data_IF_281018741034
#
_entry.id   IF_281018741034
#
_cell.length_a   1.000
_cell.length_b   1.000
_cell.length_c   1.000
_cell.angle_alpha   90.00
_cell.angle_beta   90.00
_cell.angle_gamma   90.00
#
_symmetry.space_group_name_H-M   'P 1'
#
loop_
_entity.id
_entity.type
_entity.pdbx_description
1 polymer ?
#
# COMPACT_ATOMS: atom_id res chain seq x y z
N UNK A 1 4.03 -44.73 -20.39
CA UNK A 1 4.93 -43.44 -20.98
C UNK A 1 3.87 -42.39 -21.76
N UNK A 2 4.49 -41.56 -21.59
CA UNK A 2 3.73 -40.18 -21.58
C UNK A 2 2.93 -39.74 -21.21
N UNK A 3 2.43 -38.85 -20.51
CA UNK A 3 3.33 -37.16 -20.48
C UNK A 3 3.57 -36.54 -19.63
N UNK A 4 4.52 -35.84 -19.35
CA UNK A 4 4.77 -34.63 -18.03
C UNK A 4 4.51 -33.63 -19.36
N UNK A 5 3.31 -32.88 -18.77
CA UNK A 5 3.14 -31.62 -19.40
C UNK A 5 3.61 -30.43 -18.50
N UNK A 6 4.45 -29.57 -19.39
CA UNK A 6 5.05 -28.49 -18.07
C UNK A 6 3.86 -27.57 -17.64
N UNK A 7 3.76 -27.62 -15.97
CA UNK A 7 3.05 -26.30 -15.04
C UNK A 7 4.25 -25.40 -15.12
N UNK A 8 5.07 -24.91 -15.97
CA UNK A 8 6.43 -24.01 -15.76
C UNK A 8 6.02 -22.97 -16.50
N UNK A 9 5.03 -22.67 -17.35
CA UNK A 9 5.23 -21.65 -18.39
C UNK A 9 4.19 -19.89 -18.43
N UNK A 10 3.36 -20.64 -16.93
CA UNK A 10 2.22 -19.06 -16.82
C UNK A 10 2.63 -18.26 -15.51
N UNK A 11 4.30 -17.93 -15.32
CA UNK A 11 4.55 -17.06 -14.11
C UNK A 11 5.56 -16.01 -15.38
N UNK A 12 5.09 -15.40 -16.70
CA UNK A 12 5.65 -14.15 -16.79
C UNK A 12 5.01 -12.65 -16.48
N UNK A 13 3.83 -12.96 -16.21
CA UNK A 13 2.96 -11.76 -16.79
C UNK A 13 2.51 -10.98 -14.86
N UNK A 14 2.76 -11.23 -14.17
CA UNK A 14 2.68 -10.52 -12.83
C UNK A 14 3.93 -9.63 -12.63
N UNK A 15 5.09 -10.66 -12.98
CA UNK A 15 6.57 -9.91 -13.19
C UNK A 15 6.45 -8.36 -13.94
N UNK A 16 5.99 -8.48 -15.13
CA UNK A 16 5.70 -7.14 -15.91
C UNK A 16 5.05 -6.29 -15.08
N UNK A 17 3.85 -6.39 -15.06
CA UNK A 17 2.67 -5.69 -13.86
C UNK A 17 3.92 -4.79 -12.84
N UNK A 18 4.85 -5.39 -12.40
CA UNK A 18 5.60 -4.79 -10.81
C UNK A 18 6.64 -3.97 -11.74
N UNK A 19 6.94 -4.53 -12.70
CA UNK A 19 8.21 -3.67 -14.05
C UNK A 19 7.94 -3.00 -14.36
N UNK A 20 6.09 -2.46 -14.74
CA UNK A 20 6.15 -1.00 -15.47
C UNK A 20 5.65 -0.24 -14.51
N UNK A 21 5.39 -0.53 -13.03
CA UNK A 21 5.44 0.75 -12.13
C UNK A 21 7.10 1.00 -11.76
N UNK A 22 7.88 -0.15 -11.62
CA UNK A 22 8.99 0.56 -11.28
C UNK A 22 9.61 1.09 -12.56
N UNK A 23 9.88 1.31 -14.17
CA UNK A 23 10.22 1.34 -15.40
C UNK A 23 9.56 3.01 -15.27
N UNK A 24 8.11 3.29 -14.81
CA UNK A 24 7.78 4.50 -15.13
C UNK A 24 8.87 5.47 -13.70
N UNK A 25 9.08 4.60 -12.52
CA UNK A 25 9.93 5.48 -11.97
C UNK A 25 11.68 5.57 -12.01
N UNK A 26 11.80 4.48 -13.23
CA UNK A 26 13.44 5.07 -13.55
C UNK A 26 13.56 5.65 -14.76
N UNK A 27 12.49 5.72 -15.54
CA UNK A 27 12.44 6.43 -16.98
C UNK A 27 11.92 7.62 -16.44
N UNK A 28 11.57 8.23 -15.49
CA UNK A 28 11.38 9.62 -14.29
C UNK A 28 12.80 10.19 -14.33
N UNK A 29 13.63 8.87 -13.61
CA UNK A 29 14.86 9.46 -12.86
C UNK A 29 16.33 9.40 -14.37
N UNK A 30 15.50 8.79 -15.36
CA UNK A 30 16.65 8.68 -16.45
C UNK A 30 16.71 10.20 -17.52
N UNK A 31 15.73 10.51 -17.59
CA UNK A 31 15.13 11.97 -18.22
C UNK A 31 15.62 13.53 -17.47
N UNK A 32 15.97 12.94 -15.85
CA UNK A 32 16.39 14.18 -15.06
C UNK A 32 18.47 14.23 -14.70
N UNK A 33 19.22 13.14 -15.33
CA UNK A 33 19.97 13.23 -15.15
C UNK A 33 21.12 14.07 -15.82
N UNK A 34 20.22 15.34 -16.82
CA UNK A 34 21.65 15.87 -17.88
C UNK A 34 20.87 17.27 -17.74
N UNK A 35 19.73 17.89 -16.89
CA UNK A 35 19.56 19.37 -17.19
C UNK A 35 18.84 20.23 -16.11
N UNK A 36 18.73 19.46 -14.65
CA UNK A 36 18.55 20.10 -13.66
C UNK A 36 19.17 20.38 -12.54
N UNK A 37 20.75 20.99 -12.69
CA UNK A 37 21.82 20.97 -11.88
C UNK A 37 21.01 22.43 -10.99
N UNK A 38 20.15 22.62 -10.89
CA UNK A 38 19.52 23.64 -9.98
C UNK A 38 17.97 23.79 -10.09
N UNK A 39 17.16 22.61 -9.88
CA UNK A 39 16.10 22.80 -9.39
C UNK A 39 15.94 23.90 -8.15
N UNK A 40 15.19 24.32 -7.66
CA UNK A 40 14.85 24.83 -6.19
C UNK A 40 14.14 24.15 -5.31
N UNK A 41 14.37 23.78 -4.08
CA UNK A 41 13.30 23.33 -3.32
C UNK A 41 12.58 22.82 -3.41
N UNK A 42 11.76 23.72 -3.71
CA UNK A 42 10.12 23.75 -4.08
C UNK A 42 10.00 22.89 -4.87
N UNK A 43 10.57 23.05 -6.06
CA UNK A 43 10.22 22.26 -7.01
C UNK A 43 10.42 20.71 -6.93
N UNK A 44 11.52 20.57 -6.46
CA UNK A 44 12.25 19.15 -5.73
C UNK A 44 10.60 18.32 -4.99
N UNK A 45 10.29 19.25 -4.04
CA UNK A 45 9.44 19.20 -2.99
C UNK A 45 7.96 18.62 -4.12
N UNK A 46 8.02 19.31 -4.60
CA UNK A 46 6.36 19.51 -5.55
C UNK A 46 6.38 17.94 -6.52
N UNK A 47 7.62 18.03 -7.25
CA UNK A 47 7.77 16.45 -7.88
C UNK A 47 7.97 15.44 -6.98
N UNK A 48 8.47 14.99 -5.99
CA UNK A 48 8.48 14.27 -4.87
C UNK A 48 7.43 13.81 -4.59
N UNK A 49 6.70 14.77 -3.84
CA UNK A 49 5.03 14.58 -3.54
C UNK A 49 4.02 14.10 -4.20
N UNK A 50 3.67 14.64 -5.23
CA UNK A 50 3.14 14.63 -6.58
C UNK A 50 3.37 12.73 -7.16
N UNK A 51 4.56 12.84 -7.22
CA UNK A 51 5.10 11.47 -7.91
C UNK A 51 5.13 9.86 -6.68
N UNK A 52 5.40 10.37 -5.47
CA UNK A 52 4.83 9.62 -4.71
C UNK A 52 3.32 8.95 -4.51
N UNK A 53 2.50 9.98 -4.62
CA UNK A 53 1.16 10.77 -3.93
C UNK A 53 0.15 9.51 -5.30
N UNK A 54 0.56 9.66 -6.47
CA UNK A 54 0.46 8.90 -7.61
C UNK A 54 0.59 7.63 -7.76
N UNK A 55 2.15 7.57 -7.38
CA UNK A 55 2.46 6.06 -7.22
C UNK A 55 2.07 5.13 -6.23
N UNK A 56 1.61 5.97 -5.05
CA UNK A 56 1.15 5.05 -4.00
C UNK A 56 -0.40 4.69 -4.32
N UNK A 57 -0.86 5.52 -5.13
CA UNK A 57 -2.05 5.34 -5.62
C UNK A 57 -2.33 4.37 -6.40
N UNK A 58 -1.61 4.63 -7.76
CA UNK A 58 -1.71 3.44 -8.55
C UNK A 58 -1.45 2.32 -8.13
N UNK A 59 -0.45 2.26 -6.87
CA UNK A 59 0.04 1.05 -6.38
C UNK A 59 -1.36 0.40 -5.46
N UNK A 60 -1.90 1.21 -5.19
CA UNK A 60 -3.34 0.82 -4.14
C UNK A 60 -3.99 0.13 -5.29
N UNK A 61 -4.47 1.30 -6.22
CA UNK A 61 -5.37 0.65 -7.41
C UNK A 61 -4.93 -0.69 -7.86
N UNK A 62 -3.62 -1.32 -8.42
CA UNK A 62 -3.37 -2.26 -9.20
C UNK A 62 -3.96 -3.28 -8.18
N UNK A 63 -3.33 -3.25 -6.74
CA UNK A 63 -4.00 -4.01 -5.70
C UNK A 63 -5.79 -4.18 -5.87
N UNK A 64 -6.33 -3.57 -5.78
CA UNK A 64 -7.61 -3.47 -5.99
C UNK A 64 -8.45 -4.01 -7.08
N UNK A 65 -8.01 -3.68 -7.87
CA UNK A 65 -8.38 -4.12 -9.62
C UNK A 65 -8.00 -5.38 -10.23
N UNK A 66 -6.63 -5.71 -9.86
CA UNK A 66 -5.80 -7.06 -10.26
C UNK A 66 -5.47 -7.95 -9.45
N UNK A 67 -4.96 -7.82 -8.23
CA UNK A 67 -4.57 -8.77 -7.47
C UNK A 67 -5.66 -9.60 -6.25
N UNK A 68 -6.65 -8.62 -6.17
CA UNK A 68 -7.55 -9.05 -5.21
C UNK A 68 -8.73 -10.32 -5.71
N UNK A 69 -9.00 -9.48 -7.56
CA UNK A 69 -10.10 -10.77 -7.55
C UNK A 69 -9.00 -11.79 -8.11
N UNK A 70 -7.77 -11.71 -8.66
CA UNK A 70 -7.38 -12.82 -8.79
C UNK A 70 -6.74 -13.89 -6.96
N UNK A 71 -6.79 -13.11 -5.92
CA UNK A 71 -7.29 -13.58 -4.90
C UNK A 71 -8.11 -14.38 -4.83
N UNK A 72 -9.29 -13.67 -5.08
CA UNK A 72 -10.58 -14.52 -4.42
C UNK A 72 -10.93 -15.50 -5.86
N UNK A 73 -10.24 -16.02 -6.59
CA UNK A 73 -9.97 -16.75 -7.35
C UNK A 73 -9.35 -18.22 -6.76
N UNK A 74 -8.91 -17.88 -5.93
CA UNK A 74 -8.21 -19.15 -5.18
C UNK A 74 -8.37 -19.59 -3.85
N UNK A 75 -8.87 -20.92 -3.45
CA UNK A 75 -9.15 -21.11 -1.99
C UNK A 75 -8.36 -20.46 -1.07
N UNK A 76 -9.36 -20.44 0.36
CA UNK A 76 -8.73 -19.86 1.42
C UNK A 76 -7.48 -19.79 1.92
N UNK A 77 -7.22 -21.45 1.85
CA UNK A 77 -5.59 -21.84 2.21
C UNK A 77 -4.70 -21.32 1.72
N UNK A 78 -4.37 -21.12 0.05
CA UNK A 78 -4.15 -19.92 -0.88
C UNK A 78 -3.75 -18.55 -0.61
N UNK A 79 -5.03 -18.28 -0.70
CA UNK A 79 -5.47 -16.70 -0.84
C UNK A 79 -5.20 -16.19 0.45
N UNK A 80 -5.04 -16.70 2.01
CA UNK A 80 -4.69 -15.59 2.99
C UNK A 80 -3.31 -15.60 2.83
N UNK A 81 -2.49 -16.66 3.10
CA UNK A 81 -1.04 -15.56 3.22
C UNK A 81 -0.79 -15.36 1.98
N UNK A 82 -0.87 -15.06 0.89
CA UNK A 82 -0.58 -14.31 -0.08
C UNK A 82 -1.25 -13.11 0.19
N UNK A 83 -2.02 -12.97 0.22
CA UNK A 83 -2.63 -11.26 1.10
C UNK A 83 -2.12 -10.96 2.48
N UNK A 84 -1.87 -11.90 3.25
CA UNK A 84 -0.91 -11.50 4.48
C UNK A 84 0.47 -10.99 4.34
N UNK A 85 1.06 -11.43 2.94
CA UNK A 85 2.61 -10.91 2.48
C UNK A 85 2.25 -9.43 1.85
N UNK A 86 1.41 -9.35 1.17
CA UNK A 86 1.15 -8.26 0.56
C UNK A 86 0.98 -7.14 1.89
N UNK A 87 -0.52 -7.27 2.95
CA UNK A 87 -0.44 -6.22 3.54
C UNK A 87 0.89 -5.97 4.29
N UNK A 88 1.70 -7.03 4.88
CA UNK A 88 2.59 -7.11 5.49
C UNK A 88 3.73 -5.70 5.12
N UNK A 89 3.80 -5.89 3.61
CA UNK A 89 5.01 -4.65 3.10
C UNK A 89 4.21 -4.16 2.96
N UNK A 90 3.17 -3.84 2.37
CA UNK A 90 1.93 -2.23 1.93
C UNK A 90 1.74 -1.81 2.91
N UNK A 91 1.82 -2.27 4.11
CA UNK A 91 1.60 -1.66 5.86
C UNK A 91 2.72 -0.67 6.13
N UNK A 92 3.81 -1.16 5.29
CA UNK A 92 5.76 -0.39 5.71
C UNK A 92 5.77 0.88 4.48
N UNK A 93 5.00 0.73 3.58
CA UNK A 93 5.34 1.71 2.42
C UNK A 93 3.87 2.71 1.93
N UNK A 94 2.85 2.48 2.31
CA UNK A 94 1.67 3.12 2.25
C UNK A 94 1.46 4.39 2.75
N UNK A 95 1.83 3.74 4.34
CA UNK A 95 1.22 4.69 4.75
C UNK A 95 2.64 5.94 5.18
N UNK A 96 3.90 5.53 5.39
CA UNK A 96 5.06 6.28 4.79
C UNK A 96 4.78 7.36 3.56
N UNK A 97 5.07 6.94 2.29
CA UNK A 97 4.51 7.56 1.11
C UNK A 97 3.15 8.32 1.53
N UNK A 98 2.02 8.38 1.94
CA UNK A 98 1.49 9.29 2.61
C UNK A 98 1.49 9.85 3.21
N UNK A 99 2.49 9.97 4.26
CA UNK A 99 2.84 10.37 5.16
C UNK A 99 3.98 11.69 4.99
N UNK A 100 4.99 11.48 3.83
CA UNK A 100 6.14 11.67 2.67
C UNK A 100 5.22 12.82 2.07
N UNK A 101 3.93 12.89 1.29
CA UNK A 101 3.41 13.32 0.63
C UNK A 101 2.63 14.19 1.47
N UNK A 102 1.63 13.77 2.16
CA UNK A 102 1.00 15.21 3.27
C UNK A 102 2.19 15.90 3.85
N UNK A 103 3.28 15.61 4.48
CA UNK A 103 4.47 16.79 4.68
C UNK A 103 4.77 17.91 3.34
N UNK A 104 4.96 17.06 2.31
CA UNK A 104 5.42 17.77 0.92
C UNK A 104 4.16 18.85 0.61
N UNK A 105 3.11 18.76 0.39
CA UNK A 105 1.99 19.35 0.13
C UNK A 105 1.51 20.44 1.37
N UNK A 106 1.60 20.40 2.73
CA UNK A 106 1.75 20.99 3.98
C UNK A 106 2.72 22.21 3.49
N UNK A 107 4.16 21.66 3.33
CA UNK A 107 5.48 22.62 2.62
C UNK A 107 5.00 23.51 1.39
N UNK A 108 4.10 23.19 0.71
CA UNK A 108 4.44 23.64 -0.81
C UNK A 108 2.82 24.88 -0.55
N UNK A 109 1.82 24.39 0.45
CA UNK A 109 0.80 25.26 0.70
C UNK A 109 1.50 26.53 1.46
N UNK A 110 2.60 26.31 2.83
CA UNK A 110 3.51 27.22 3.40
C UNK A 110 4.23 28.19 2.53
N UNK A 111 4.99 27.29 1.70
CA UNK A 111 6.07 27.99 0.41
C UNK A 111 5.05 28.98 -0.24
N UNK A 112 4.17 28.60 -0.95
CA UNK A 112 3.19 29.24 -1.95
C UNK A 112 2.34 31.05 -1.11
N UNK A 113 2.42 30.97 0.28
CA UNK A 113 1.91 31.61 1.23
C UNK A 113 2.55 33.31 0.51
N UNK A 114 1.39 34.57 0.17
CA UNK A 114 2.58 35.95 -0.67
C UNK A 114 3.17 36.72 0.06
N UNK A 115 3.88 36.10 1.07
CA UNK A 115 4.49 37.34 1.91
C UNK A 115 5.55 36.61 3.27
N UNK A 116 6.82 36.60 2.69
CA UNK A 116 7.99 35.15 3.23
C UNK A 116 7.66 36.17 4.55
N UNK A 117 8.05 37.25 4.51
CA UNK A 117 7.85 37.97 6.51
C UNK A 117 6.97 37.82 7.57
N UNK A 118 5.70 37.42 6.58
CA UNK A 118 4.17 37.43 7.63
C UNK A 118 3.42 36.19 7.40
N UNK A 119 4.30 34.69 6.77
CA UNK A 119 3.85 33.83 6.93
C UNK A 119 3.92 32.78 8.18
N UNK A 120 2.63 32.59 8.61
CA UNK A 120 2.46 32.07 9.76
C UNK A 120 1.15 30.76 9.35
N UNK A 121 1.57 29.96 10.51
CA UNK A 121 0.66 28.74 10.73
C UNK A 121 -0.73 29.17 10.60
N UNK A 122 -0.78 29.86 11.22
CA UNK A 122 -2.18 30.91 11.60
C UNK A 122 -3.09 31.46 10.03
N UNK A 123 -2.34 31.71 9.23
CA UNK A 123 -2.63 32.51 7.69
C UNK A 123 -3.20 30.85 6.99
N UNK A 124 -2.27 29.77 7.28
CA UNK A 124 -2.84 28.66 6.45
C UNK A 124 -4.13 28.04 6.64
N UNK A 125 -4.57 28.27 8.14
CA UNK A 125 -5.96 27.74 8.54
C UNK A 125 -6.83 28.71 7.74
N UNK A 126 -6.76 29.76 7.09
CA UNK A 126 -7.67 30.70 6.67
C UNK A 126 -8.35 30.15 5.70
N UNK A 127 -9.34 29.96 5.18
CA UNK A 127 -10.42 29.78 3.89
C UNK A 127 -10.28 30.74 3.14
N UNK A 128 -9.72 31.62 3.07
CA UNK A 128 -9.83 33.01 2.07
C UNK A 128 -7.75 33.04 1.06
N UNK A 129 -7.31 31.80 1.72
CA UNK A 129 -6.24 32.23 1.12
C UNK A 129 -6.36 31.79 -0.75
N UNK A 130 -5.26 31.67 -1.39
CA UNK A 130 -5.65 32.22 -2.69
C UNK A 130 -5.66 30.81 -2.96
N UNK A 131 -5.82 30.53 -4.29
CA UNK A 131 -6.14 29.02 -5.08
C UNK A 131 -5.33 27.61 -4.72
N UNK A 132 -4.03 27.72 -5.39
CA UNK A 132 -2.94 27.38 -4.77
C UNK A 132 -2.68 26.81 -3.75
N UNK A 133 -2.62 27.65 -2.20
CA UNK A 133 -2.63 27.30 -1.47
C UNK A 133 -3.56 26.64 -0.75
N UNK A 134 -4.56 26.99 -1.04
CA UNK A 134 -5.84 25.85 -0.91
C UNK A 134 -5.55 24.77 -1.54
N UNK A 135 -5.09 24.53 -2.38
CA UNK A 135 -5.33 22.95 -3.90
C UNK A 135 -4.14 22.17 -2.84
N UNK A 136 -2.96 23.00 -2.61
CA UNK A 136 -2.03 21.82 -1.98
C UNK A 136 -2.17 21.52 -0.69
N UNK A 137 -2.87 22.63 0.73
CA UNK A 137 -3.84 21.99 1.48
C UNK A 137 -4.42 20.86 1.41
N UNK A 138 -5.59 20.86 0.26
CA UNK A 138 -6.57 19.81 0.05
C UNK A 138 -5.64 18.66 -0.21
N UNK A 139 -4.65 18.74 -1.22
CA UNK A 139 -3.89 17.56 -1.05
C UNK A 139 -3.19 17.24 -0.16
N UNK A 140 -2.97 17.60 1.23
CA UNK A 140 -2.18 17.00 2.49
C UNK A 140 -3.46 16.52 2.64
N UNK A 141 -4.17 17.24 3.34
CA UNK A 141 -5.94 16.75 3.90
C UNK A 141 -6.17 15.40 3.39
N UNK A 142 -6.48 15.09 2.03
CA UNK A 142 -6.62 13.68 1.08
C UNK A 142 -5.71 12.97 1.26
N UNK A 143 -4.23 12.60 1.16
CA UNK A 143 -3.14 12.39 1.64
C UNK A 143 -3.04 11.38 3.40
N UNK A 144 -3.61 12.90 4.03
CA UNK A 144 -3.68 12.38 5.60
C UNK A 144 -5.20 11.25 5.53
N UNK A 145 -6.01 11.60 5.08
CA UNK A 145 -6.78 11.06 5.19
C UNK A 145 -7.16 9.35 4.74
N UNK A 146 -5.96 9.09 4.68
CA UNK A 146 -5.94 7.27 4.66
C UNK A 146 -5.84 6.93 6.12
N UNK A 147 -5.18 7.61 7.05
CA UNK A 147 -5.28 7.40 8.21
C UNK A 147 -6.69 7.20 8.94
N UNK A 148 -7.34 7.61 9.05
CA UNK A 148 -8.93 7.61 9.42
C UNK A 148 -9.39 6.64 9.09
N UNK A 149 -9.41 6.75 7.62
CA UNK A 149 -9.94 5.81 6.82
C UNK A 149 -9.85 4.30 6.93
N UNK A 150 -8.44 4.05 6.90
CA UNK A 150 -8.27 2.61 7.64
C UNK A 150 -8.70 2.28 8.65
N UNK A 151 -8.41 3.47 9.41
CA UNK A 151 -8.87 2.94 11.21
C UNK A 151 -10.27 2.47 11.04
N UNK A 152 -11.02 3.50 10.59
CA UNK A 152 -12.75 3.45 10.27
C UNK A 152 -13.24 1.82 9.72
N UNK A 153 -13.13 2.19 8.79
CA UNK A 153 -13.47 1.16 7.78
C UNK A 153 -12.81 -0.15 7.39
N UNK A 154 -11.62 -0.06 7.05
CA UNK A 154 -10.52 -1.66 6.64
C UNK A 154 -9.83 -2.11 8.29
N UNK A 155 -9.74 -1.74 9.41
CA UNK A 155 -9.05 -2.30 10.19
C UNK A 155 -9.99 -3.79 10.87
N UNK A 156 -10.98 -3.66 10.91
CA UNK A 156 -12.11 -4.48 11.60
C UNK A 156 -11.94 -5.82 10.23
N UNK A 157 -11.99 -5.72 8.96
CA UNK A 157 -12.03 -6.61 8.44
C UNK A 157 -10.51 -7.23 7.98
N UNK A 158 -9.75 -6.13 7.93
CA UNK A 158 -8.31 -6.83 8.01
C UNK A 158 -7.89 -7.84 9.16
N UNK A 159 -7.97 -7.65 10.37
CA UNK A 159 -8.26 -8.30 11.76
C UNK A 159 -8.87 -9.85 11.38
N UNK A 160 -10.03 -9.81 10.62
CA UNK A 160 -11.01 -10.70 10.58
C UNK A 160 -10.21 -11.46 9.64
N UNK A 161 -9.47 -11.46 8.04
CA UNK A 161 -8.71 -11.64 6.95
C UNK A 161 -7.41 -12.39 8.29
N UNK A 162 -6.80 -11.52 8.87
CA UNK A 162 -5.47 -12.44 9.91
C UNK A 162 -6.29 -13.31 10.66
N UNK A 163 -7.11 -13.05 11.14
CA UNK A 163 -7.63 -14.12 12.13
C UNK A 163 -7.74 -15.50 11.86
N UNK A 164 -7.96 -15.45 10.25
CA UNK A 164 -8.96 -16.79 9.27
C UNK A 164 -7.06 -17.46 8.91
N UNK A 165 -6.62 -16.22 8.37
CA UNK A 165 -5.25 -17.20 8.52
C UNK A 165 -4.38 -17.81 9.43
N UNK A 166 -4.43 -17.18 10.48
CA UNK A 166 -4.12 -17.75 11.64
C UNK A 166 -4.70 -19.39 12.27
N UNK A 167 -5.98 -18.97 12.19
CA UNK A 167 -6.74 -20.15 12.36
C UNK A 167 -6.61 -21.58 11.23
N UNK A 168 -5.78 -21.30 10.03
CA UNK A 168 -5.53 -21.87 8.72
C UNK A 168 -3.93 -22.53 9.48
N UNK A 169 -3.43 -21.98 10.47
CA UNK A 169 -1.56 -21.68 9.93
C UNK A 169 -0.95 -21.21 9.22
N UNK A 170 -1.40 -19.95 8.75
CA UNK A 170 -0.67 -19.50 8.17
C UNK A 170 0.20 -18.23 8.00
N UNK A 171 1.41 -17.96 8.05
CA UNK A 171 2.23 -16.82 8.12
C UNK A 171 2.21 -15.77 6.89
N UNK A 172 2.66 -14.71 7.68
CA UNK A 172 3.21 -13.70 6.57
C UNK A 172 4.07 -13.79 5.73
N UNK A 173 4.91 -14.82 5.56
CA UNK A 173 5.86 -15.70 4.91
C UNK A 173 6.34 -17.05 4.84
N UNK A 174 7.07 -17.03 4.06
CA UNK A 174 8.08 -18.48 4.59
C UNK A 174 8.91 -18.88 5.29
N UNK A 175 9.72 -17.58 5.40
CA UNK A 175 10.59 -17.88 7.03
C UNK A 175 9.46 -17.65 8.07
N UNK A 176 8.49 -16.68 8.41
CA UNK A 176 7.79 -16.88 9.39
C UNK A 176 7.12 -17.93 9.61
N UNK A 177 6.47 -18.41 8.62
CA UNK A 177 6.02 -19.70 8.65
C UNK A 177 7.11 -20.73 9.61
N UNK A 178 8.44 -20.69 9.28
CA UNK A 178 9.46 -22.07 9.55
C UNK A 178 9.86 -21.24 11.13
N UNK A 179 9.94 -20.16 11.21
CA UNK A 179 9.74 -19.70 12.48
C UNK A 179 8.96 -19.85 13.64
N UNK A 180 7.82 -19.92 13.42
CA UNK A 180 6.14 -20.60 14.39
C UNK A 180 6.29 -22.28 14.19
N UNK A 181 6.84 -22.94 12.92
CA UNK A 181 7.06 -24.59 13.26
C UNK A 181 8.14 -24.81 14.39
N UNK A 182 9.13 -23.75 14.21
CA UNK A 182 10.15 -24.58 14.75
C UNK A 182 10.33 -24.13 16.31
N UNK A 183 9.42 -23.03 16.87
CA UNK A 183 8.94 -22.82 18.19
C UNK A 183 8.04 -23.41 18.41
N UNK A 184 7.09 -24.58 17.82
CA UNK A 184 6.60 -24.97 18.17
C UNK A 184 4.75 -24.70 18.45
N UNK A 185 4.93 -23.81 17.47
CA UNK A 185 3.52 -22.65 17.71
C UNK A 185 2.15 -23.98 16.91
N UNK A 186 1.04 -23.52 17.39
CA UNK A 186 0.25 -24.34 16.99
C UNK A 186 -1.31 -23.62 16.23
N UNK A 187 -1.79 -23.82 15.00
CA UNK A 187 -3.01 -22.79 14.28
C UNK A 187 -3.89 -22.09 15.34
N UNK A 188 -4.21 -21.00 15.29
CA UNK A 188 -5.36 -20.20 16.58
C UNK A 188 -4.69 -20.05 17.75
N UNK A 189 -3.49 -20.24 17.95
CA UNK A 189 -3.14 -19.48 19.79
C UNK A 189 -2.82 -18.01 19.36
N UNK A 190 -2.55 -17.67 18.34
CA UNK A 190 -2.14 -15.88 18.04
C UNK A 190 -3.66 -14.98 17.96
N UNK A 191 -3.66 -13.78 18.73
CA UNK A 191 -4.61 -12.94 18.05
C UNK A 191 -3.92 -11.94 16.31
N UNK A 192 -4.77 -11.22 15.92
CA UNK A 192 -4.60 -10.50 14.73
C UNK A 192 -3.54 -9.51 15.15
N UNK A 193 -3.38 -9.06 16.45
CA UNK A 193 -2.86 -7.96 16.90
C UNK A 193 -1.14 -8.85 16.85
N UNK A 194 -1.24 -9.72 17.73
CA UNK A 194 0.07 -10.50 17.68
C UNK A 194 1.04 -10.80 16.28
N UNK A 195 -0.12 -10.75 15.15
CA UNK A 195 0.28 -10.97 13.68
C UNK A 195 1.03 -10.16 13.35
N UNK A 196 0.23 -9.04 13.74
CA UNK A 196 0.73 -7.72 13.15
C UNK A 196 2.35 -6.32 13.45
N UNK A 197 2.23 -7.21 15.24
CA UNK A 197 2.95 -7.18 16.15
C UNK A 197 4.49 -8.02 15.32
N UNK A 198 4.41 -9.02 14.86
CA UNK A 198 5.86 -10.13 14.62
C UNK A 198 5.92 -10.80 15.35
N UNK A 199 5.06 -10.79 16.61
CA UNK A 199 5.45 -11.60 17.21
C UNK A 199 5.94 -13.36 17.75
N UNK A 200 6.62 -13.40 17.41
CA UNK A 200 7.03 -15.05 17.01
C UNK A 200 7.26 -14.78 15.62
N UNK A 201 7.55 -14.68 14.94
CA UNK A 201 7.53 -14.61 12.82
C UNK A 201 8.94 -13.28 12.89
N UNK A 202 9.77 -13.43 13.80
CA UNK A 202 10.89 -12.71 13.31
C UNK A 202 10.93 -11.30 12.57
N UNK A 203 11.78 -10.58 11.50
CA UNK A 203 12.14 -9.43 11.21
C UNK A 203 10.96 -9.14 10.20
N UNK A 204 9.91 -8.53 9.85
CA UNK A 204 9.44 -8.09 8.66
C UNK A 204 9.99 -7.83 7.60
N UNK A 205 10.81 -6.37 7.89
CA UNK A 205 11.53 -5.66 6.92
C UNK A 205 12.28 -6.10 6.34
N UNK A 206 13.09 -7.31 7.11
CA UNK A 206 14.17 -7.76 6.45
C UNK A 206 14.03 -9.39 5.95
N UNK A 207 13.02 -9.68 5.97
CA UNK A 207 12.26 -10.97 5.54
C UNK A 207 12.24 -10.54 3.42
N UNK A 208 13.27 -11.36 2.81
CA UNK A 208 12.99 -11.66 1.65
C UNK A 208 12.94 -12.49 1.13
N UNK A 209 12.13 -13.36 1.91
CA UNK A 209 11.13 -14.30 1.81
C UNK A 209 9.63 -14.52 0.88
N UNK A 210 9.64 -15.16 -0.27
CA UNK A 210 7.93 -14.87 -0.74
C UNK A 210 6.92 -15.16 0.28
N UNK A 211 5.83 -15.15 -0.33
CA UNK A 211 4.51 -15.71 0.63
C UNK A 211 4.53 -17.38 0.93
N UNK A 212 3.91 -17.62 1.50
CA UNK A 212 3.68 -19.16 1.96
C UNK A 212 2.58 -19.31 0.42
N UNK A 213 2.40 -20.39 0.20
CA UNK A 213 2.01 -21.10 -0.93
C UNK A 213 0.84 -21.51 -0.44
N UNK A 214 0.70 -22.10 0.02
CA UNK A 214 -0.50 -22.69 1.27
C UNK A 214 -0.44 -23.03 2.55
N UNK A 215 -1.65 -22.62 3.01
CA UNK A 215 -1.50 -22.94 4.33
C UNK A 215 -1.35 -24.23 5.00
N UNK A 216 -1.15 -24.88 6.17
CA UNK A 216 -1.41 -25.99 6.57
C UNK A 216 -2.32 -26.64 6.64
N UNK A 217 -3.62 -26.24 7.26
CA UNK A 217 -4.79 -26.92 6.94
C UNK A 217 -5.40 -25.87 6.09
N UNK A 218 -5.99 -27.22 5.33
CA UNK A 218 -6.84 -26.77 4.14
C UNK A 218 -8.12 -26.49 4.48
N UNK A 219 -9.02 -25.71 3.64
CA UNK A 219 -9.61 -25.00 3.52
C UNK A 219 -11.39 -25.33 3.12
N UNK A 220 -12.38 -25.20 4.05
CA UNK A 220 -13.56 -25.79 3.27
C UNK A 220 -14.24 -24.78 2.69
N UNK A 221 -15.33 -25.39 1.92
CA UNK A 221 -15.88 -24.42 0.93
C UNK A 221 -16.52 -23.46 1.57
N UNK A 222 -17.11 -23.39 2.82
CA UNK A 222 -17.43 -22.41 3.71
C UNK A 222 -16.51 -21.00 4.19
N UNK A 223 -14.99 -21.67 4.19
CA UNK A 223 -13.63 -20.94 4.01
C UNK A 223 -14.16 -20.43 2.84
N UNK A 224 -14.30 -20.81 1.94
CA UNK A 224 -13.40 -20.15 0.66
C UNK A 224 -15.08 -18.96 0.31
N UNK A 225 -15.90 -19.10 0.72
CA UNK A 225 -16.91 -18.16 0.77
C UNK A 225 -16.26 -17.44 1.59
N UNK A 226 -16.59 -17.26 2.85
CA UNK A 226 -16.49 -16.37 4.03
C UNK A 226 -15.20 -15.36 3.21
N UNK A 227 -13.67 -15.86 3.08
CA UNK A 227 -12.61 -15.27 2.62
C UNK A 227 -13.03 -14.79 1.15
N UNK A 228 -13.53 -15.00 0.50
CA UNK A 228 -14.04 -14.38 -0.72
C UNK A 228 -14.53 -13.00 -0.57
N UNK A 229 -15.61 -13.37 0.39
CA UNK A 229 -16.08 -12.16 0.92
C UNK A 229 -15.30 -10.88 1.34
N UNK A 230 -14.36 -10.96 2.33
CA UNK A 230 -12.96 -10.28 2.76
C UNK A 230 -12.45 -9.70 2.39
N UNK A 231 -11.98 -10.48 1.15
CA UNK A 231 -11.18 -9.99 -0.02
C UNK A 231 -11.72 -8.73 -0.85
N UNK A 232 -12.90 -9.25 -1.39
CA UNK A 232 -13.63 -8.16 -2.06
C UNK A 232 -13.98 -6.98 -1.40
N UNK A 233 -14.41 -7.26 0.34
CA UNK A 233 -14.46 -5.69 1.48
C UNK A 233 -13.28 -5.09 1.00
N UNK A 234 -12.05 -5.80 1.32
CA UNK A 234 -10.65 -5.49 1.40
C UNK A 234 -10.44 -4.54 0.02
N UNK A 235 -10.94 -5.19 -0.96
CA UNK A 235 -10.79 -4.88 -2.24
C UNK A 235 -11.01 -3.19 -2.85
N UNK A 236 -11.87 -3.15 -2.20
CA UNK A 236 -13.22 -1.81 -1.85
C UNK A 236 -12.57 -0.60 -1.08
N UNK A 237 -12.29 -1.10 0.16
CA UNK A 237 -11.75 -0.36 1.41
C UNK A 237 -10.14 0.26 0.63
N UNK A 238 -9.46 -0.82 -0.24
CA UNK A 238 -8.20 -0.18 -0.77
C UNK A 238 -8.56 0.66 -2.16
N UNK A 239 -9.07 0.46 -2.74
CA UNK A 239 -9.96 1.72 -3.92
C UNK A 239 -10.15 3.06 -3.25
N UNK A 240 -10.92 3.17 -1.58
CA UNK A 240 -11.22 4.03 -1.44
C UNK A 240 -9.84 4.62 -1.16
N UNK A 241 -8.97 4.37 -0.30
CA UNK A 241 -7.44 4.59 -0.24
C UNK A 241 -6.53 5.09 -1.24
N UNK A 242 -6.81 4.43 -2.17
CA UNK A 242 -6.22 4.84 -3.85
C UNK A 242 -6.72 6.42 -4.55
N UNK A 243 -7.96 6.26 -4.15
CA UNK A 243 -8.87 7.34 -4.69
C UNK A 243 -8.36 8.67 -3.50
N UNK A 244 -8.33 8.91 -2.24
CA UNK A 244 -7.71 9.16 -1.42
C UNK A 244 -6.02 9.74 -1.51
N UNK A 245 -5.43 8.81 -1.83
CA UNK A 245 -3.60 9.57 -2.28
C UNK A 245 -3.89 9.37 -3.11
N UNK A 246 -4.07 8.78 -4.59
CA UNK A 246 -4.17 9.27 -5.53
C UNK A 246 -4.71 10.58 -6.42
N UNK A 247 -5.87 10.71 -5.67
CA UNK A 247 -6.58 12.05 -5.31
C UNK A 247 -5.62 13.25 -5.05
N UNK A 248 -4.84 12.86 -3.67
CA UNK A 248 -4.15 14.10 -3.16
C UNK A 248 -2.72 14.29 -3.97
N UNK A 249 -2.26 13.19 -5.31
CA UNK A 249 -1.12 13.73 -6.65
C UNK A 249 -1.92 14.60 -7.43
N UNK A 250 -3.31 14.17 -7.79
CA UNK A 250 -4.09 15.13 -8.72
C UNK A 250 -4.16 16.51 -8.49
N UNK A 251 -4.99 16.64 -7.00
CA UNK A 251 -4.69 17.85 -6.74
C UNK A 251 -3.58 18.99 -6.66
N UNK A 252 -2.46 18.31 -6.31
CA UNK A 252 -1.25 18.71 -6.18
C UNK A 252 -0.21 19.10 -7.35
N UNK A 253 -0.85 17.73 -8.37
CA UNK A 253 -0.65 18.12 -10.00
C UNK A 253 -1.69 19.65 -10.83
N UNK A 254 -3.11 19.69 -10.26
CA UNK A 254 -3.52 20.85 -10.68
C UNK A 254 -2.78 22.56 -10.30
N UNK A 255 -2.58 22.28 -8.32
CA UNK A 255 -2.13 23.53 -8.20
C UNK A 255 -0.42 23.26 -8.76
N UNK A 256 0.17 22.66 -8.46
CA UNK A 256 1.66 23.26 -9.70
C UNK A 256 1.56 23.45 -10.84
N UNK A 257 0.13 22.94 -11.75
CA UNK A 257 0.31 24.09 -13.21
C UNK A 257 -0.68 25.04 -13.51
N UNK A 258 -1.35 25.59 -12.03
CA UNK A 258 -1.90 27.26 -11.36
C UNK A 258 -1.33 28.09 -11.68
#
# INVERSE_FOLDING_TARGET
MSSILDLNQTIPTLGIALSLCAAGTITALSIFETSQLQASLPKIIQTISISISLSAGGGIAALSIFAIPQLQSQPADRSLPLIRWLFSRGGHIFPQAATIAMAGFTYLAYDTLPEPTTRSISQLLKTTNGFKVNAYLTAAVLAMGIAPFTILLMIPNNFAIIKKNEMLGGARSVNAAKVLKESGYKPGQRSAVDSINSLGEGSELFDLSGPQTKTPISSSEADDREVRRMLGEFGRYNLGRALLVGGAGVVGLVAALS
#
